data_IF_415164185131
#
_entry.id   IF_415164185131
#
_cell.length_a   1.000
_cell.length_b   1.000
_cell.length_c   1.000
_cell.angle_alpha   90.00
_cell.angle_beta   90.00
_cell.angle_gamma   90.00
#
_symmetry.space_group_name_H-M   'P 1'
#
loop_
_entity.id
_entity.type
_entity.pdbx_description
1 polymer ?
#
# COMPACT_ATOMS: atom_id res chain seq x y z
N UNK A 1 -20.22 19.45 16.92
CA UNK A 1 -20.00 19.47 15.63
C UNK A 1 -18.68 18.51 15.59
N UNK A 2 -17.56 18.65 15.73
CA UNK A 2 -16.30 18.10 15.47
C UNK A 2 -15.72 16.73 15.89
N UNK A 3 -16.42 16.90 17.35
CA UNK A 3 -16.26 15.30 18.11
C UNK A 3 -17.65 14.67 18.23
N UNK A 4 -18.93 14.90 16.87
CA UNK A 4 -20.02 14.01 16.92
C UNK A 4 -19.56 13.16 15.64
N UNK A 5 -19.24 14.13 14.37
CA UNK A 5 -18.29 13.46 13.49
C UNK A 5 -17.85 12.56 13.45
N UNK A 6 -16.69 12.67 14.53
CA UNK A 6 -15.53 11.40 14.90
C UNK A 6 -16.33 10.25 15.52
N UNK A 7 -17.55 10.69 16.48
CA UNK A 7 -18.19 9.65 16.95
C UNK A 7 -19.18 8.82 16.13
N UNK A 8 -19.43 9.79 15.28
CA UNK A 8 -20.18 9.00 13.89
C UNK A 8 -19.31 7.34 13.13
N UNK A 9 -18.11 8.24 13.12
CA UNK A 9 -17.13 7.27 12.65
C UNK A 9 -16.62 5.89 12.77
N UNK A 10 -16.40 6.43 14.05
CA UNK A 10 -16.13 4.74 15.03
C UNK A 10 -17.54 3.92 14.94
N UNK A 11 -18.25 4.36 14.85
CA UNK A 11 -19.82 3.16 14.54
C UNK A 11 -19.94 2.95 13.22
N UNK A 12 -19.73 3.97 12.22
CA UNK A 12 -20.46 3.53 10.98
C UNK A 12 -19.34 3.24 9.38
N UNK A 13 -17.79 4.07 9.76
CA UNK A 13 -17.33 3.62 8.97
C UNK A 13 -15.77 2.62 9.24
N UNK A 14 -15.57 2.13 10.29
CA UNK A 14 -15.37 1.16 10.44
C UNK A 14 -15.24 -0.25 10.66
N UNK A 15 -16.27 -1.07 10.53
CA UNK A 15 -16.89 -2.35 10.53
C UNK A 15 -16.94 -2.74 9.13
N UNK A 16 -17.39 -2.16 8.24
CA UNK A 16 -17.14 -2.94 6.74
C UNK A 16 -15.80 -2.79 6.22
N UNK A 17 -15.11 -1.99 7.01
CA UNK A 17 -13.55 -2.44 6.28
C UNK A 17 -12.46 -3.67 7.32
N UNK A 18 -12.77 -4.01 8.73
CA UNK A 18 -12.62 -4.84 9.03
C UNK A 18 -12.59 -6.64 8.30
N UNK A 19 -13.58 -6.59 7.63
CA UNK A 19 -13.07 -7.88 6.82
C UNK A 19 -12.16 -7.84 5.94
N UNK A 20 -11.27 -6.56 5.47
CA UNK A 20 -10.61 -6.14 4.23
C UNK A 20 -9.06 -6.29 5.09
N UNK A 21 -8.86 -5.70 6.16
CA UNK A 21 -7.59 -4.83 6.91
C UNK A 21 -6.66 -6.30 7.04
N UNK A 22 -5.62 -6.17 7.81
CA UNK A 22 -4.50 -6.57 8.50
C UNK A 22 -4.74 -7.46 9.70
N UNK A 23 -4.93 -9.15 9.54
CA UNK A 23 -4.99 -10.02 11.04
C UNK A 23 -3.57 -10.36 10.93
N UNK A 24 -3.51 -10.38 12.20
CA UNK A 24 -2.27 -10.88 13.03
C UNK A 24 -1.75 -12.73 12.66
N UNK A 25 -1.07 -13.12 11.80
CA UNK A 25 -0.19 -14.26 11.36
C UNK A 25 0.76 -14.44 11.45
N UNK A 26 1.06 -15.23 12.53
CA UNK A 26 2.64 -15.47 12.66
C UNK A 26 3.46 -16.66 11.63
N UNK A 27 2.22 -17.05 10.58
CA UNK A 27 2.61 -17.89 10.05
C UNK A 27 3.13 -17.77 8.47
N UNK A 28 2.97 -16.48 8.19
CA UNK A 28 3.03 -15.53 7.16
C UNK A 28 4.77 -15.48 6.88
N UNK A 29 4.65 -15.22 5.77
CA UNK A 29 6.18 -15.39 4.88
C UNK A 29 6.49 -13.94 4.50
N UNK A 30 5.39 -13.30 4.07
CA UNK A 30 5.31 -12.03 3.51
C UNK A 30 4.08 -10.97 4.63
N UNK A 31 4.62 -9.83 4.18
CA UNK A 31 3.49 -9.05 5.09
C UNK A 31 2.14 -9.28 4.52
N UNK A 32 0.65 -8.70 5.02
CA UNK A 32 -0.41 -8.33 4.79
C UNK A 32 -0.44 -7.23 3.72
N UNK A 33 -0.79 -7.29 2.66
CA UNK A 33 -0.82 -6.44 1.35
C UNK A 33 -2.48 -5.87 1.47
N UNK A 34 -2.42 -4.86 1.05
CA UNK A 34 -3.73 -3.93 0.57
C UNK A 34 -3.17 -2.91 -0.20
N UNK A 35 -4.24 -3.38 -1.49
CA UNK A 35 -4.15 -1.71 -2.41
C UNK A 35 -4.78 -1.02 -1.80
N UNK A 36 -4.61 0.40 -1.70
CA UNK A 36 -5.15 1.32 -1.67
C UNK A 36 -5.41 2.34 -2.39
N UNK A 37 -6.27 3.02 -3.04
CA UNK A 37 -5.90 4.20 -3.82
C UNK A 37 -7.34 5.25 -4.62
N UNK A 38 -7.21 6.37 -4.72
CA UNK A 38 -8.11 6.65 -4.85
C UNK A 38 -7.98 7.56 -6.69
N UNK A 39 -9.43 6.69 -7.02
CA UNK A 39 -9.13 7.63 -8.60
C UNK A 39 -10.58 7.88 -9.10
N UNK A 40 -10.75 8.46 -10.26
CA UNK A 40 -12.02 9.04 -10.84
C UNK A 40 -12.93 7.46 -11.80
N UNK A 41 -14.07 8.32 -11.65
CA UNK A 41 -14.81 7.42 -12.45
C UNK A 41 -14.52 6.66 -14.46
N UNK A 42 -13.34 7.17 -14.72
CA UNK A 42 -12.83 6.99 -15.38
C UNK A 42 -11.47 6.54 -15.24
N UNK A 43 -10.82 5.46 -13.81
CA UNK A 43 -9.98 5.24 -13.32
C UNK A 43 -8.57 5.78 -14.02
N UNK A 44 -8.59 7.15 -13.42
CA UNK A 44 -7.35 8.03 -13.15
C UNK A 44 -7.15 8.78 -11.14
N UNK A 45 -5.90 8.67 -11.80
CA UNK A 45 -4.88 9.04 -10.23
C UNK A 45 -4.99 10.41 -10.42
N UNK A 46 -4.62 10.76 -11.41
CA UNK A 46 -3.97 12.09 -11.15
C UNK A 46 -4.10 13.10 -13.16
N UNK A 47 -4.36 13.99 -13.08
CA UNK A 47 -4.84 14.64 -14.57
C UNK A 47 -3.94 14.86 -15.61
N UNK A 48 -2.88 14.63 -14.63
CA UNK A 48 -1.36 14.51 -15.25
C UNK A 48 -0.34 13.89 -15.17
N UNK A 49 0.43 12.97 -15.36
CA UNK A 49 1.86 12.63 -14.87
C UNK A 49 2.35 13.19 -13.97
N UNK A 50 3.22 13.21 -12.40
CA UNK A 50 3.68 13.92 -12.11
C UNK A 50 2.72 15.57 -11.35
N UNK A 51 1.47 15.55 -11.43
CA UNK A 51 0.75 16.09 -10.90
C UNK A 51 -0.60 15.82 -10.16
N UNK A 52 -0.36 16.67 -8.67
CA UNK A 52 -1.14 16.16 -7.41
C UNK A 52 -2.87 16.54 -8.40
N UNK A 53 -3.01 15.24 -7.93
CA UNK A 53 -5.09 15.55 -8.07
C UNK A 53 -5.71 15.12 -6.50
N UNK A 54 -6.80 16.03 -6.37
CA UNK A 54 -7.39 15.65 -5.01
C UNK A 54 -8.93 15.25 -5.50
N UNK A 55 -8.69 13.70 -5.59
CA UNK A 55 -9.84 13.22 -5.64
C UNK A 55 -10.71 12.40 -4.67
N UNK A 56 -10.40 12.47 -3.53
CA UNK A 56 -11.18 12.42 -1.86
C UNK A 56 -11.47 13.36 -1.18
N UNK A 57 -12.59 13.33 -1.39
CA UNK A 57 -13.35 14.00 0.10
C UNK A 57 -12.92 13.85 1.57
N UNK A 58 -13.32 14.58 2.15
CA UNK A 58 -12.86 14.45 4.15
C UNK A 58 -12.81 13.32 4.42
N UNK A 59 -14.58 12.61 4.34
CA UNK A 59 -14.67 11.31 5.15
C UNK A 59 -13.56 10.09 4.32
N UNK A 60 -13.44 9.92 2.91
CA UNK A 60 -12.34 9.28 2.67
C UNK A 60 -11.10 9.16 2.84
N UNK A 61 -10.51 10.81 3.14
CA UNK A 61 -9.29 11.23 4.02
C UNK A 61 -9.38 10.76 5.24
N UNK A 62 -10.42 10.67 5.79
CA UNK A 62 -10.58 10.30 7.35
C UNK A 62 -10.06 8.66 7.33
N UNK A 63 -11.09 8.04 6.37
CA UNK A 63 -10.78 6.65 6.15
C UNK A 63 -8.76 6.13 5.42
N UNK A 64 -8.22 7.17 4.75
CA UNK A 64 -7.18 6.29 4.06
C UNK A 64 -6.15 7.02 6.03
N UNK A 65 -6.45 7.57 6.23
CA UNK A 65 -5.83 7.79 7.69
C UNK A 65 -5.85 6.28 8.58
N UNK A 66 -7.44 6.14 8.54
CA UNK A 66 -7.56 4.59 9.85
C UNK A 66 -6.64 3.50 9.03
N UNK A 67 -7.11 3.46 7.72
CA UNK A 67 -6.21 2.43 6.94
C UNK A 67 -4.42 2.71 7.61
N UNK A 68 -4.02 3.70 7.09
CA UNK A 68 -2.36 4.23 7.56
C UNK A 68 -2.36 3.76 9.55
N UNK A 69 -3.04 3.77 10.25
CA UNK A 69 -3.27 3.24 11.78
C UNK A 69 -3.26 1.62 11.55
N UNK A 70 -3.87 1.03 10.41
CA UNK A 70 -3.91 -0.47 10.54
C UNK A 70 -2.51 -1.36 10.20
N UNK A 71 -1.89 -0.45 9.25
CA UNK A 71 -0.66 -1.40 8.85
C UNK A 71 0.76 -0.77 9.23
N UNK A 72 1.86 -1.67 9.42
CA UNK A 72 2.76 -1.24 9.87
C UNK A 72 3.44 -0.28 8.74
N UNK A 73 3.51 -0.32 7.51
CA UNK A 73 4.20 0.25 6.16
C UNK A 73 3.08 0.91 5.53
N UNK A 74 3.61 1.95 4.77
CA UNK A 74 3.05 3.10 3.77
C UNK A 74 4.15 3.06 2.25
N UNK A 75 3.70 1.98 1.00
CA UNK A 75 4.22 1.67 0.27
C UNK A 75 4.05 2.56 -1.17
N UNK A 76 5.23 3.13 -1.85
CA UNK A 76 4.30 4.26 -2.96
C UNK A 76 5.45 4.13 -3.61
N UNK A 77 5.71 3.91 -5.36
CA UNK A 77 6.39 4.68 -6.58
C UNK A 77 6.79 5.91 -6.14
N UNK A 78 8.33 6.15 -6.44
CA UNK A 78 9.08 6.91 -6.20
C UNK A 78 8.29 8.56 -7.27
N UNK A 79 7.49 8.32 -8.12
CA UNK A 79 6.69 9.12 -9.07
C UNK A 79 5.68 10.01 -8.43
N UNK A 80 4.96 9.29 -7.63
CA UNK A 80 4.49 10.22 -6.26
C UNK A 80 5.14 10.75 -5.12
N UNK A 81 6.11 10.39 -4.80
CA UNK A 81 7.54 11.30 -4.24
C UNK A 81 7.41 12.89 -4.72
N UNK A 82 7.62 12.54 -5.70
CA UNK A 82 8.32 13.56 -6.91
C UNK A 82 7.44 14.67 -6.98
N UNK A 83 6.13 14.16 -7.26
CA UNK A 83 4.42 14.94 -7.34
C UNK A 83 4.30 15.48 -6.59
N UNK A 84 4.27 14.76 -5.20
CA UNK A 84 3.31 15.33 -3.95
C UNK A 84 3.66 15.88 -2.56
N UNK A 85 5.32 14.77 -2.73
CA UNK A 85 6.60 15.25 -1.36
C UNK A 85 5.18 15.08 -0.53
N UNK A 86 5.11 13.79 -0.38
CA UNK A 86 3.83 13.58 1.01
C UNK A 86 4.77 13.01 2.52
N UNK A 87 3.56 13.26 3.22
CA UNK A 87 4.35 12.89 4.49
C UNK A 87 4.27 11.21 5.09
N UNK A 88 3.41 10.74 4.25
CA UNK A 88 3.31 8.74 4.62
C UNK A 88 3.21 9.01 5.96
N UNK A 89 2.33 9.56 6.56
CA UNK A 89 1.85 9.23 8.27
C UNK A 89 0.21 9.76 8.36
N UNK A 90 0.06 8.62 9.58
CA UNK A 90 -1.54 8.69 10.41
C UNK A 90 -1.35 10.12 11.03
N UNK A 91 -2.77 11.05 11.38
CA UNK A 91 -2.37 12.37 11.49
C UNK A 91 -3.72 12.84 12.79
N UNK A 92 -3.41 12.29 14.10
CA UNK A 92 -4.81 12.12 14.60
C UNK A 92 -4.39 11.70 16.13
N UNK A 93 -5.36 11.74 17.24
CA UNK A 93 -5.07 11.84 18.94
C UNK A 93 -5.54 10.20 19.94
N UNK A 94 -4.81 9.73 20.48
CA UNK A 94 -5.22 8.34 20.92
C UNK A 94 -4.13 6.99 21.42
N UNK A 95 -4.37 6.29 20.41
CA UNK A 95 -3.01 5.24 20.35
C UNK A 95 -2.07 5.74 18.82
N UNK A 96 -0.48 6.20 18.71
CA UNK A 96 0.16 6.84 17.77
C UNK A 96 -0.16 7.57 16.48
N UNK A 97 -0.98 7.70 15.88
CA UNK A 97 -2.03 8.35 15.44
C UNK A 97 -3.75 8.01 15.13
N UNK A 98 -4.20 8.89 15.89
CA UNK A 98 -5.39 8.08 16.93
C UNK A 98 -4.96 7.82 17.93
N UNK A 99 -3.43 7.75 18.24
CA UNK A 99 -2.43 8.93 18.66
C UNK A 99 -2.10 9.02 19.56
N UNK A 100 -1.77 8.01 20.80
CA UNK A 100 -0.80 7.93 21.89
C UNK A 100 0.90 7.58 22.11
N UNK A 101 1.12 7.22 22.75
CA UNK A 101 2.47 7.79 23.08
C UNK A 101 3.49 6.96 22.46
N UNK A 102 3.83 7.90 21.66
CA UNK A 102 5.30 8.04 20.78
C UNK A 102 5.03 7.15 19.17
N UNK A 103 5.97 7.35 18.33
CA UNK A 103 6.34 7.10 17.07
C UNK A 103 6.24 5.88 17.04
N UNK A 104 5.74 5.07 18.05
CA UNK A 104 6.15 3.49 17.76
C UNK A 104 4.61 3.12 16.29
N UNK A 105 3.60 3.57 16.59
CA UNK A 105 2.44 2.95 16.10
C UNK A 105 2.33 3.87 14.56
N UNK A 106 2.86 4.47 14.20
CA UNK A 106 3.17 5.41 12.75
C UNK A 106 3.92 4.14 11.84
N UNK A 107 3.49 3.80 10.52
CA UNK A 107 3.69 3.46 9.35
C UNK A 107 4.93 4.21 9.00
N UNK A 108 5.91 2.88 8.34
CA UNK A 108 7.40 3.01 7.55
C UNK A 108 7.06 3.88 6.40
N UNK A 109 7.24 4.85 6.10
CA UNK A 109 7.19 4.95 4.55
C UNK A 109 8.15 3.82 3.49
N UNK A 110 7.95 3.63 2.67
CA UNK A 110 8.62 2.81 1.50
C UNK A 110 8.26 3.11 0.48
N UNK A 111 9.46 3.42 -0.59
CA UNK A 111 9.69 4.09 -1.53
C UNK A 111 10.26 3.21 -2.48
N UNK A 112 9.83 2.83 -3.86
CA UNK A 112 9.85 2.05 -5.18
C UNK A 112 10.73 3.03 -5.83
N UNK A 113 12.39 2.75 -5.53
CA UNK A 113 12.71 3.99 -6.22
C UNK A 113 14.27 3.27 -6.96
N UNK A 114 13.69 2.64 -8.38
CA UNK A 114 14.87 1.51 -8.53
C UNK A 114 16.49 2.00 -9.25
N UNK A 115 16.05 3.73 -9.30
CA UNK A 115 17.24 4.19 -10.10
C UNK A 115 18.13 5.23 -9.16
N UNK A 116 16.92 5.66 -7.96
CA UNK A 116 17.94 5.86 -6.65
C UNK A 116 17.64 7.84 -6.86
N UNK A 117 16.88 7.80 -7.92
CA UNK A 117 16.43 9.43 -8.29
C UNK A 117 15.95 10.63 -7.42
N UNK A 118 15.24 9.96 -6.71
CA UNK A 118 14.50 10.97 -5.33
C UNK A 118 15.51 11.62 -4.70
N UNK A 119 15.40 13.21 -5.21
CA UNK A 119 16.44 14.48 -4.64
C UNK A 119 15.99 14.28 -2.85
N UNK A 120 16.65 13.54 -2.21
CA UNK A 120 16.51 13.37 -0.38
C UNK A 120 17.57 14.71 0.19
N UNK A 121 16.47 15.35 0.52
CA UNK A 121 16.98 16.68 1.77
C UNK A 121 15.94 16.93 3.07
N UNK A 122 16.37 17.86 3.97
CA UNK A 122 15.95 18.23 4.99
C UNK A 122 14.31 18.62 4.58
N UNK A 123 13.71 19.38 3.61
CA UNK A 123 13.11 19.31 3.37
C UNK A 123 11.77 18.76 2.89
N UNK A 124 11.91 17.66 2.70
CA UNK A 124 11.22 16.74 1.97
C UNK A 124 10.41 16.06 3.35
N UNK A 125 8.91 16.16 3.13
CA UNK A 125 7.74 16.46 4.22
C UNK A 125 7.77 14.93 5.01
N UNK A 126 8.19 13.87 4.62
CA UNK A 126 8.46 12.53 5.46
C UNK A 126 10.16 12.73 6.50
N UNK A 127 10.46 13.75 6.03
CA UNK A 127 11.53 13.81 6.69
C UNK A 127 11.62 14.45 7.75
N UNK A 128 10.48 15.80 7.51
CA UNK A 128 10.45 16.75 8.51
C UNK A 128 9.42 16.44 9.50
N UNK A 129 8.40 15.42 8.82
CA UNK A 129 7.43 14.67 9.74
C UNK A 129 8.21 13.61 10.63
N UNK A 130 9.42 13.38 10.33
CA UNK A 130 10.10 12.24 11.50
C UNK A 130 11.05 13.27 11.99
N UNK A 131 11.47 14.05 12.01
CA UNK A 131 12.28 15.05 13.08
C UNK A 131 11.54 15.38 13.92
N UNK A 132 9.90 16.05 13.52
CA UNK A 132 9.31 16.59 14.45
C UNK A 132 8.22 15.41 15.06
N UNK A 133 8.56 13.65 14.85
CA UNK A 133 8.31 13.02 16.01
C UNK A 133 6.61 12.52 15.34
N UNK A 134 6.21 13.24 14.39
CA UNK A 134 4.61 12.79 13.84
C UNK A 134 4.79 11.91 12.56
N UNK A 135 5.86 10.79 12.29
CA UNK A 135 6.30 9.41 11.61
C UNK A 135 7.38 9.02 11.62
N UNK A 136 7.70 7.92 10.55
CA UNK A 136 9.02 7.53 11.07
C UNK A 136 9.76 7.92 9.13
N UNK A 137 11.04 8.18 8.99
CA UNK A 137 11.44 8.20 8.47
C UNK A 137 11.45 7.39 7.21
N UNK A 138 11.36 7.54 6.05
CA UNK A 138 11.19 6.09 4.33
C UNK A 138 12.35 5.46 4.60
N UNK A 139 11.97 3.80 3.98
CA UNK A 139 12.95 3.16 3.43
C UNK A 139 12.99 3.42 2.26
N UNK A 140 13.81 3.50 1.27
CA UNK A 140 14.03 3.64 0.00
C UNK A 140 14.37 2.18 -0.62
N UNK A 141 13.35 1.72 -1.53
CA UNK A 141 13.78 -0.12 -2.03
C UNK A 141 14.36 0.59 -3.58
N UNK A 142 15.78 0.15 -3.77
CA UNK A 142 16.73 0.32 -5.45
C UNK A 142 17.15 -1.25 -5.54
N UNK A 143 17.28 -0.62 -6.93
CA UNK A 143 18.27 -1.76 -7.68
C UNK A 143 19.90 -1.40 -7.39
N UNK A 144 20.80 -2.29 -7.55
CA UNK A 144 22.01 -2.43 -6.81
C UNK A 144 22.86 -1.81 -7.77
N UNK A 145 22.57 -1.82 -8.73
CA UNK A 145 23.08 -0.33 -10.02
C UNK A 145 22.86 1.15 -9.09
N UNK A 146 22.06 1.72 -8.57
CA UNK A 146 21.62 2.54 -8.22
C UNK A 146 22.56 3.41 -7.64
N UNK A 147 23.40 4.37 -8.06
CA UNK A 147 24.11 5.24 -7.45
C UNK A 147 24.21 5.99 -6.37
N UNK A 148 23.82 5.79 -4.80
CA UNK A 148 23.43 6.51 -3.93
C UNK A 148 24.77 7.01 -3.30
N UNK A 149 25.07 8.36 -3.29
CA UNK A 149 26.27 9.15 -2.78
C UNK A 149 25.77 8.72 -0.97
N UNK A 150 27.60 8.89 -0.77
CA UNK A 150 27.00 8.59 0.71
C UNK A 150 26.74 9.53 1.16
N UNK A 151 27.10 10.74 1.17
CA UNK A 151 26.16 11.44 1.70
C UNK A 151 24.28 11.17 1.84
N UNK A 152 24.06 11.04 0.71
CA UNK A 152 22.57 10.71 0.76
C UNK A 152 22.40 9.34 1.96
N UNK A 153 22.94 8.69 1.92
CA UNK A 153 23.02 7.82 2.79
C UNK A 153 22.87 7.72 4.13
N UNK A 154 24.43 8.45 4.67
CA UNK A 154 24.38 8.90 6.18
C UNK A 154 23.21 10.23 6.37
N UNK A 155 22.57 10.56 5.66
CA UNK A 155 21.63 11.74 5.68
C UNK A 155 20.41 10.85 6.24
N UNK A 156 19.58 9.92 5.47
CA UNK A 156 18.52 9.28 5.27
C UNK A 156 18.99 8.32 6.32
N UNK A 157 19.55 7.82 6.86
CA UNK A 157 20.36 6.83 8.00
C UNK A 157 20.15 7.73 9.63
N UNK A 158 20.94 9.05 9.01
CA UNK A 158 20.90 9.88 10.46
C UNK A 158 19.18 10.31 10.92
N UNK A 159 18.05 10.14 10.03
CA UNK A 159 16.70 10.43 10.23
C UNK A 159 15.83 8.76 10.56
N UNK A 160 16.51 7.98 10.72
CA UNK A 160 16.18 6.88 10.66
C UNK A 160 15.70 5.85 9.59
N UNK A 161 15.78 6.16 8.48
CA UNK A 161 15.52 5.56 7.32
C UNK A 161 16.91 4.97 6.68
N UNK A 162 16.24 4.10 5.55
CA UNK A 162 17.91 3.46 5.00
C UNK A 162 17.22 3.05 3.02
N UNK A 163 18.73 2.43 2.52
CA UNK A 163 18.38 2.19 1.68
C UNK A 163 18.38 0.72 1.32
N UNK A 164 17.18 0.12 0.75
CA UNK A 164 16.75 -1.52 0.65
C UNK A 164 17.33 -1.94 -0.77
N UNK A 165 18.62 -2.49 -0.80
CA UNK A 165 19.43 -3.16 -1.76
C UNK A 165 18.55 -4.28 -2.47
N UNK A 166 18.00 -4.40 -3.62
CA UNK A 166 17.11 -5.78 -3.90
C UNK A 166 17.57 -6.25 -5.02
N UNK A 167 18.41 -7.56 -5.38
CA UNK A 167 19.13 -7.78 -6.47
C UNK A 167 18.31 -8.82 -7.26
N UNK A 168 17.53 -9.21 -6.65
CA UNK A 168 16.44 -10.27 -7.37
C UNK A 168 15.33 -9.27 -8.43
N UNK A 169 15.06 -9.49 -10.16
CA UNK A 169 14.77 -9.29 -11.03
C UNK A 169 13.50 -10.18 -11.34
N UNK A 170 12.14 -9.55 -11.98
CA UNK A 170 11.47 -10.22 -12.68
C UNK A 170 11.69 -10.37 -14.25
N UNK A 171 11.00 -11.02 -14.82
CA UNK A 171 11.35 -11.27 -16.70
C UNK A 171 11.75 -10.32 -17.25
N UNK A 172 11.25 -9.23 -16.86
CA UNK A 172 10.83 -7.86 -17.11
C UNK A 172 11.91 -6.64 -16.98
N UNK A 173 13.12 -6.99 -16.39
CA UNK A 173 13.79 -6.24 -15.07
C UNK A 173 13.58 -5.39 -14.28
N UNK A 174 11.94 -5.61 -13.95
CA UNK A 174 11.93 -5.62 -12.74
C UNK A 174 11.98 -5.87 -11.54
N UNK A 175 12.17 -4.82 -10.20
CA UNK A 175 12.60 -5.56 -9.05
C UNK A 175 11.45 -6.57 -8.39
N UNK A 176 11.87 -7.60 -8.40
CA UNK A 176 10.97 -9.07 -8.07
C UNK A 176 10.01 -8.47 -6.52
N UNK A 177 8.77 -8.72 -6.92
CA UNK A 177 7.87 -8.16 -5.39
C UNK A 177 8.19 -8.96 -4.63
N UNK A 178 8.57 -10.15 -4.70
CA UNK A 178 8.57 -11.53 -3.75
C UNK A 178 9.70 -10.62 -2.78
N UNK A 179 10.76 -10.47 -3.44
CA UNK A 179 11.98 -10.20 -2.33
C UNK A 179 11.97 -8.74 -2.15
N UNK A 180 11.28 -7.82 -2.65
CA UNK A 180 11.17 -6.04 -1.95
C UNK A 180 10.09 -6.82 -0.79
N UNK A 181 9.22 -7.16 -0.36
CA UNK A 181 8.68 -8.13 0.13
C UNK A 181 8.80 -8.55 1.42
N UNK A 182 9.91 -10.09 0.81
CA UNK A 182 10.39 -10.86 1.88
C UNK A 182 11.72 -9.66 2.80
N UNK A 183 12.79 -8.22 1.97
CA UNK A 183 12.81 -7.94 2.45
C UNK A 183 12.13 -6.73 3.92
N UNK A 184 11.17 -6.46 3.69
CA UNK A 184 10.18 -6.01 4.48
C UNK A 184 9.81 -6.77 5.56
N UNK A 185 9.56 -8.37 5.51
CA UNK A 185 9.02 -8.67 6.52
C UNK A 185 10.51 -9.42 7.38
N UNK A 186 11.87 -9.32 6.94
CA UNK A 186 12.96 -8.95 7.54
C UNK A 186 13.34 -8.23 8.63
N UNK A 187 13.28 -6.80 7.83
CA UNK A 187 12.42 -5.37 8.82
C UNK A 187 11.22 -5.42 9.80
N UNK A 188 10.79 -6.43 10.50
CA UNK A 188 9.52 -6.97 11.00
C UNK A 188 8.35 -6.25 10.06
N UNK A 189 8.01 -5.95 9.14
CA UNK A 189 7.13 -5.00 8.71
C UNK A 189 6.22 -6.44 8.70
N UNK A 190 4.71 -6.28 9.07
CA UNK A 190 3.79 -7.68 9.11
C UNK A 190 2.58 -6.95 8.39
N UNK A 191 2.49 -5.68 7.88
CA UNK A 191 1.27 -5.15 6.86
C UNK A 191 1.69 -4.68 6.15
N UNK A 192 1.45 -4.16 4.93
CA UNK A 192 2.10 -2.65 4.11
C UNK A 192 0.89 -2.41 3.20
N UNK A 193 0.37 -1.22 3.20
CA UNK A 193 -0.92 -0.66 2.54
C UNK A 193 0.21 0.17 1.27
N UNK A 194 -0.25 -0.66 0.01
CA UNK A 194 0.57 0.21 -1.33
C UNK A 194 -0.73 1.14 -1.65
N UNK A 195 -0.43 2.83 -1.60
CA UNK A 195 -1.01 3.84 -1.72
C UNK A 195 -0.92 4.45 -3.35
N UNK A 196 0.10 4.43 -3.92
CA UNK A 196 -0.10 4.95 -5.00
C UNK A 196 1.50 4.73 -5.78
N UNK A 197 1.57 5.35 -6.96
CA UNK A 197 2.24 5.72 -8.43
C UNK A 197 1.39 4.51 -9.13
N UNK A 198 1.19 5.08 -10.30
CA UNK A 198 0.30 4.54 -11.56
C UNK A 198 1.12 3.37 -11.84
N UNK A 199 2.20 3.16 -12.60
CA UNK A 199 2.91 1.82 -12.47
C UNK A 199 2.76 0.73 -11.61
N UNK A 200 3.20 1.18 -10.56
CA UNK A 200 3.29 -0.03 -9.19
C UNK A 200 1.86 -0.84 -9.16
N UNK A 201 0.63 0.35 -9.08
CA UNK A 201 -0.53 0.08 -8.66
C UNK A 201 -1.02 -0.88 -9.77
N UNK A 202 -0.83 -0.46 -11.17
CA UNK A 202 -1.34 -0.57 -12.39
C UNK A 202 -0.26 -2.70 -12.53
N UNK A 203 1.10 -2.41 -12.21
CA UNK A 203 1.86 -3.55 -11.81
C UNK A 203 0.87 -4.62 -11.15
N UNK A 204 0.86 -4.77 -10.13
CA UNK A 204 0.33 -5.60 -9.27
C UNK A 204 -1.09 -5.50 -8.89
N UNK A 205 -1.85 -5.19 -9.89
CA UNK A 205 -3.18 -5.77 -10.51
C UNK A 205 -3.27 -6.55 -11.41
N UNK A 206 -2.53 -7.61 -12.04
CA UNK A 206 -2.43 -8.03 -13.14
C UNK A 206 -2.14 -9.31 -12.29
N UNK A 207 -2.96 -10.92 -12.73
CA UNK A 207 -2.87 -11.89 -12.27
C UNK A 207 -1.57 -12.69 -11.55
N UNK A 208 -0.39 -12.30 -12.04
CA UNK A 208 0.57 -13.34 -11.85
C UNK A 208 1.43 -12.37 -10.07
N UNK A 209 0.33 -11.74 -9.63
CA UNK A 209 0.73 -11.46 -8.17
C UNK A 209 0.14 -11.06 -7.61
N UNK A 210 -1.39 -11.78 -7.46
CA UNK A 210 -2.55 -11.85 -7.10
C UNK A 210 -2.60 -13.04 -5.63
N UNK A 211 -1.13 -14.12 -5.73
CA UNK A 211 -0.89 -14.86 -4.51
C UNK A 211 -0.23 -13.28 -3.19
N UNK A 212 0.29 -12.50 -3.70
CA UNK A 212 0.75 -11.54 -2.41
C UNK A 212 0.14 -10.52 -2.54
N UNK A 213 -1.32 -9.94 -2.59
CA UNK A 213 -2.01 -9.29 -2.53
C UNK A 213 -3.65 -9.72 -1.48
N UNK A 214 -3.53 -9.41 -0.81
CA UNK A 214 -5.08 -10.03 0.57
C UNK A 214 -5.79 -9.31 0.20
N UNK A 215 -6.04 -7.70 -0.13
CA UNK A 215 -6.95 -6.03 -0.15
C UNK A 215 -7.11 -6.00 -1.12
N UNK A 216 -8.11 -5.18 -1.87
CA UNK A 216 -7.93 -4.10 -2.32
C UNK A 216 -9.01 -3.39 -2.25
N UNK A 217 -9.07 -2.25 -1.39
CA UNK A 217 -10.20 -0.73 -1.48
C UNK A 217 -9.44 0.18 -1.96
N UNK A 218 -10.64 0.65 -2.94
CA UNK A 218 -10.67 1.70 -3.93
C UNK A 218 -11.40 2.82 -3.30
N UNK A 219 -11.00 3.78 -3.62
CA UNK A 219 -12.01 5.13 -3.44
C UNK A 219 -12.64 5.98 -4.42
N UNK A 220 -13.83 5.51 -5.22
CA UNK A 220 -14.22 5.97 -6.41
C UNK A 220 -14.91 7.68 -6.19
N UNK A 221 -14.54 8.83 -7.40
CA UNK A 221 -14.54 10.20 -7.18
C UNK A 221 -15.23 10.27 -7.75
N UNK A 222 -16.51 11.21 -7.87
CA UNK A 222 -17.80 11.41 -8.81
C UNK A 222 -17.14 12.32 -9.61
N UNK A 223 -15.71 12.09 -10.40
CA UNK A 223 -15.43 12.70 -11.34
C UNK A 223 -14.95 12.08 -12.43
N UNK A 224 -14.30 13.00 -13.46
CA UNK A 224 -13.78 12.25 -15.06
C UNK A 224 -12.50 13.41 -15.58
N UNK A 225 -11.12 11.89 -15.58
CA UNK A 225 -9.62 13.71 -15.27
C UNK A 225 -9.63 13.70 -17.27
N UNK A 226 -10.06 13.02 -17.73
CA UNK A 226 -9.78 12.79 -19.24
C UNK A 226 -8.34 11.48 -19.41
N UNK A 227 -8.25 11.22 -20.85
CA UNK A 227 -7.52 10.59 -21.85
C UNK A 227 -5.54 10.33 -20.88
N UNK A 228 -5.74 11.75 -20.95
CA UNK A 228 -4.57 12.37 -20.57
C UNK A 228 -3.98 11.40 -18.94
N UNK A 229 -5.16 11.79 -18.48
CA UNK A 229 -4.84 11.59 -17.03
C UNK A 229 -4.11 9.77 -16.80
N UNK A 230 -3.50 9.96 -15.52
CA UNK A 230 -2.59 8.69 -15.51
C UNK A 230 -3.56 7.55 -15.05
N UNK A 231 -3.35 6.52 -15.56
CA UNK A 231 -4.18 5.18 -15.35
C UNK A 231 -3.58 4.46 -14.56
N UNK A 232 -4.82 3.72 -13.01
CA UNK A 232 -4.40 2.69 -12.78
C UNK A 232 -5.27 2.15 -13.42
N UNK A 233 -4.64 0.42 -14.13
CA UNK A 233 -4.64 -0.12 -15.17
C UNK A 233 -3.65 -1.87 -15.12
N UNK A 234 -3.87 -2.81 -14.98
CA UNK A 234 -3.15 -4.09 -15.14
C UNK A 234 -3.16 -3.81 -16.84
N UNK A 235 -2.45 -5.16 -17.02
CA UNK A 235 -1.57 -5.54 -18.90
C UNK A 235 -3.03 -6.33 -19.16
N UNK A 236 -3.48 -5.98 -20.62
CA UNK A 236 -4.46 -6.63 -20.63
C UNK A 236 -3.55 -8.32 -21.27
N UNK A 237 -4.70 -9.33 -20.60
CA UNK A 237 -4.48 -10.84 -20.35
C UNK A 237 -4.97 -11.64 -21.76
N UNK A 238 -4.74 -12.39 -22.24
CA UNK A 238 -5.62 -13.54 -22.77
C UNK A 238 -5.06 -15.18 -22.67
N UNK A 239 -6.03 -16.04 -22.34
CA UNK A 239 -6.15 -16.87 -22.10
C UNK A 239 -4.79 -18.01 -22.90
N UNK A 240 -5.13 -19.45 -22.32
CA UNK A 240 -3.99 -20.46 -23.58
C UNK A 240 -4.62 -20.58 -24.45
N UNK A 241 -6.09 -20.44 -25.37
CA UNK A 241 -6.51 -20.47 -26.56
C UNK A 241 -6.17 -19.05 -27.18
N UNK A 242 -6.16 -17.84 -26.35
CA UNK A 242 -5.34 -16.47 -27.08
C UNK A 242 -6.88 -15.92 -26.85
N UNK A 243 -7.89 -16.30 -26.31
CA UNK A 243 -8.76 -15.38 -26.11
C UNK A 243 -9.00 -14.05 -24.66
N UNK A 244 -9.66 -12.84 -24.62
CA UNK A 244 -9.45 -11.63 -23.88
C UNK A 244 -9.66 -12.51 -22.62
N UNK A 245 -8.79 -12.29 -21.49
CA UNK A 245 -9.89 -12.96 -20.06
C UNK A 245 -9.40 -11.52 -19.02
N UNK A 246 -10.11 -10.98 -17.93
CA UNK A 246 -9.83 -10.56 -16.81
C UNK A 246 -8.99 -10.49 -16.54
N UNK A 247 -8.13 -9.59 -16.09
CA UNK A 247 -6.69 -9.52 -15.38
C UNK A 247 -7.00 -9.83 -13.68
N UNK A 248 -7.66 -9.47 -12.88
CA UNK A 248 -8.03 -9.65 -12.18
C UNK A 248 -9.67 -9.46 -11.25
N UNK A 249 -10.29 -10.54 -10.60
CA UNK A 249 -11.27 -10.01 -10.01
C UNK A 249 -11.02 -10.20 -8.52
N UNK A 250 -11.39 -9.12 -7.85
CA UNK A 250 -11.43 -9.55 -6.43
C UNK A 250 -12.83 -10.15 -6.33
N UNK A 251 -12.90 -10.86 -4.86
CA UNK A 251 -13.68 -11.54 -4.13
C UNK A 251 -14.25 -10.90 -2.85
N UNK A 252 -15.87 -11.54 -2.62
CA UNK A 252 -16.40 -10.70 -1.23
C UNK A 252 -16.84 -9.30 -1.28
N UNK A 253 -16.71 -8.52 -2.63
CA UNK A 253 -17.04 -7.40 -2.96
C UNK A 253 -17.86 -6.71 -1.92
N UNK A 254 -17.71 -5.52 -1.50
CA UNK A 254 -18.39 -4.70 -1.29
C UNK A 254 -18.31 -2.82 -1.94
N UNK A 255 -19.50 -2.71 -1.65
CA UNK A 255 -19.39 -0.92 -2.43
C UNK A 255 -20.41 -0.20 -0.90
N UNK A 256 -19.65 0.64 -0.77
CA UNK A 256 -20.05 1.75 0.46
C UNK A 256 -19.46 3.28 0.13
N UNK A 257 -21.22 3.99 -0.08
CA UNK A 257 -21.20 5.03 0.03
C UNK A 257 -20.62 6.19 0.85
N UNK A 258 -19.34 7.00 0.91
CA UNK A 258 -18.88 7.78 1.85
C UNK A 258 -18.58 8.94 1.99
N UNK A 259 -19.28 9.74 2.12
CA UNK A 259 -19.53 11.53 1.37
C UNK A 259 -19.81 11.47 0.30
N UNK A 260 -19.46 11.99 -1.02
CA UNK A 260 -19.57 12.07 -2.24
C UNK A 260 -18.51 11.01 -3.19
N UNK A 261 -17.56 10.41 -2.63
CA UNK A 261 -16.91 8.97 -3.09
C UNK A 261 -17.73 7.79 -3.01
N UNK A 262 -17.76 6.68 -3.31
CA UNK A 262 -17.90 5.42 -3.06
C UNK A 262 -16.50 4.52 -3.11
N UNK A 263 -16.96 3.89 -1.99
CA UNK A 263 -15.65 2.53 -1.51
C UNK A 263 -15.74 1.59 -1.93
N UNK A 264 -14.67 1.07 -2.85
CA UNK A 264 -15.05 -0.52 -3.33
C UNK A 264 -13.76 -1.18 -2.09
N UNK A 265 -14.27 -2.22 -1.58
CA UNK A 265 -13.76 -3.44 -1.14
C UNK A 265 -13.60 -4.58 -1.49
N UNK A 266 -12.26 -5.11 -1.50
CA UNK A 266 -12.33 -6.87 -2.01
C UNK A 266 -11.24 -7.46 -1.19
N UNK A 267 -11.47 -9.07 -0.98
CA UNK A 267 -10.24 -10.06 -1.03
C UNK A 267 -9.82 -10.10 -2.52
N UNK A 268 -8.55 -10.43 -2.77
CA UNK A 268 -7.87 -10.57 -3.65
C UNK A 268 -7.15 -12.41 -3.61
N UNK A 269 -6.27 -12.23 -2.78
CA UNK A 269 -5.86 -14.16 -2.54
C UNK A 269 -6.65 -14.70 -2.26
N UNK A 270 -7.00 -16.10 -2.27
CA UNK A 270 -7.73 -16.95 -1.24
C UNK A 270 -6.89 -17.38 -0.57
N UNK A 271 -7.72 -17.17 0.67
CA UNK A 271 -7.65 -18.07 2.33
C UNK A 271 -7.33 -19.38 1.97
N UNK A 272 -6.34 -20.00 1.62
CA UNK A 272 -5.77 -21.45 1.35
C UNK A 272 -5.84 -22.11 2.38
N UNK A 273 -7.86 -22.70 2.94
CA UNK A 273 -8.07 -23.29 4.01
C UNK A 273 -7.00 -24.89 3.94
N UNK A 274 -5.85 -24.81 4.99
CA UNK A 274 -4.73 -25.91 4.98
C UNK A 274 -6.09 -26.85 5.93
N UNK A 275 -6.71 -27.85 5.04
CA UNK A 275 -7.10 -28.79 5.35
C UNK A 275 -6.17 -29.53 6.33
N UNK A 276 -6.72 -29.54 7.27
CA UNK A 276 -5.89 -30.52 8.57
C UNK A 276 -6.03 -32.15 8.67
N UNK A 277 -5.06 -32.42 7.81
CA UNK A 277 -4.43 -33.84 7.44
C UNK A 277 -4.50 -34.36 8.55
N UNK A 278 -5.64 -34.96 9.35
CA UNK A 278 -5.35 -35.63 10.63
C UNK A 278 -5.21 -37.32 10.14
N UNK A 279 -3.51 -36.91 10.90
CA UNK A 279 -2.43 -38.41 10.79
C UNK A 279 -4.01 -39.76 11.19
N UNK A 280 -4.47 -40.26 10.26
CA UNK A 280 -5.90 -41.68 10.62
C UNK A 280 -4.56 -42.81 10.55
N UNK A 281 -3.90 -42.82 12.01
CA UNK A 281 -2.90 -43.78 12.29
C UNK A 281 -3.85 -45.09 11.87
N UNK A 282 -3.62 -45.90 11.21
CA UNK A 282 -3.41 -47.19 11.13
C UNK A 282 -3.01 -48.10 12.34
N UNK A 283 -3.34 -48.71 13.15
CA UNK A 283 -3.08 -49.35 13.93
C UNK A 283 -3.03 -50.99 13.05
N UNK A 284 -2.12 -51.48 13.29
CA UNK A 284 -1.99 -52.91 12.48
C UNK A 284 -2.38 -53.90 13.83
N UNK A 285 -3.17 -54.83 13.61
CA UNK A 285 -3.51 -55.53 15.09
C UNK A 285 -2.57 -56.39 15.43
N UNK A 286 -2.96 -57.00 16.41
CA UNK A 286 -2.42 -57.68 17.52
C UNK A 286 -3.50 -58.18 18.56
#
# INVERSE_FOLDING_TARGET
>A
MAAENETTLRHAGSNFLEPYLPKYDERRQFPHVTLSYASSMDSKISLLPGMQTVLSGPEAKLMTHYLRSRHDAILIGVGTVLADNPGLNCRLEGAGGFGGLGRMWQPRPVIIDPTGRWPVHPECRMLRTAVEGKGKAPWVVVSPGAQIHPQKLMMLKGYGGDFLRIVEYNQNWRLRWEAILRALASEGVKSVMIEGGGTVLSELLNPEYTEFIDSIIVTVAPTYLGSGGVPVSPDSKRDEQGKPNAALNPREVKWVPLGQNVIMCGRIRAVTTIQAVESNTHSPGS
#
